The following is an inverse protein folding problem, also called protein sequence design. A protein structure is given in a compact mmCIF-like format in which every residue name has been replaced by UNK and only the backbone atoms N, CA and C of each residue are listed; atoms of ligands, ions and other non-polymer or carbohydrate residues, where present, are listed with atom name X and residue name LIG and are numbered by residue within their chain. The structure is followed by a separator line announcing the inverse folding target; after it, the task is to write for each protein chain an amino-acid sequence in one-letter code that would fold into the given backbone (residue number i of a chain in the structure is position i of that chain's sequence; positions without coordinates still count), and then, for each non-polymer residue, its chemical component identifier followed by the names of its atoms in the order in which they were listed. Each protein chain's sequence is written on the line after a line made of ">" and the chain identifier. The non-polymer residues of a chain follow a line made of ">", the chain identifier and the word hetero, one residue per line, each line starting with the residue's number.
data_IF_959043650330
#
_entry.id   IF_959043650330
#
_cell.length_a   1.000
_cell.length_b   1.000
_cell.length_c   1.000
_cell.angle_alpha   90.00
_cell.angle_beta   90.00
_cell.angle_gamma   90.00
#
_symmetry.space_group_name_H-M   'P 1'
#
loop_
_entity.id
_entity.type
_entity.pdbx_description
1 polymer ?
#
# COMPACT_ATOMS: atom_id res chain seq x y z
N UNK A 1 -28.15 30.02 44.65
CA UNK A 1 -26.82 29.66 44.49
C UNK A 1 -27.17 28.41 43.31
N UNK A 2 -25.65 28.46 42.84
CA UNK A 2 -25.29 28.43 41.47
C UNK A 2 -25.52 26.61 41.28
N UNK A 3 -25.84 26.12 40.12
CA UNK A 3 -25.84 25.03 39.31
C UNK A 3 -24.66 24.54 39.01
N UNK A 4 -24.72 23.31 39.27
CA UNK A 4 -23.39 22.64 38.37
C UNK A 4 -23.41 21.64 37.72
N UNK A 5 -23.23 22.43 35.68
CA UNK A 5 -23.48 21.24 34.93
C UNK A 5 -21.89 20.32 34.81
N UNK A 6 -22.48 19.06 35.01
CA UNK A 6 -21.52 18.07 34.82
C UNK A 6 -20.85 17.76 32.92
N UNK A 7 -19.52 18.08 32.86
CA UNK A 7 -19.29 18.20 32.04
C UNK A 7 -18.80 16.87 31.15
N UNK A 8 -19.67 16.67 30.32
CA UNK A 8 -19.67 14.90 29.89
C UNK A 8 -18.58 15.06 28.74
N UNK A 9 -17.38 15.08 29.08
CA UNK A 9 -16.45 15.53 27.77
C UNK A 9 -16.66 14.42 26.99
N UNK A 10 -17.46 14.14 25.85
CA UNK A 10 -17.59 13.12 24.78
C UNK A 10 -16.54 13.57 23.96
N UNK A 11 -15.33 13.00 23.90
CA UNK A 11 -14.14 13.23 22.85
C UNK A 11 -14.69 12.18 21.83
N UNK A 12 -15.51 12.52 20.99
CA UNK A 12 -15.38 12.33 19.91
C UNK A 12 -13.94 11.75 19.01
N UNK A 13 -12.88 11.26 18.93
CA UNK A 13 -12.24 10.98 18.00
C UNK A 13 -12.48 10.46 16.48
N UNK A 14 -13.68 11.59 15.95
CA UNK A 14 -13.72 11.20 14.71
C UNK A 14 -12.41 11.44 13.61
N UNK A 15 -12.19 9.73 13.57
CA UNK A 15 -11.08 9.47 12.41
C UNK A 15 -11.09 10.26 11.10
N UNK A 16 -9.66 10.70 10.58
CA UNK A 16 -9.55 11.81 9.78
C UNK A 16 -8.97 10.66 8.64
N UNK A 17 -10.29 10.88 8.00
CA UNK A 17 -10.23 9.57 6.37
C UNK A 17 -9.66 10.29 5.27
N UNK A 18 -9.55 11.82 5.76
CA UNK A 18 -9.42 13.10 4.52
C UNK A 18 -8.20 13.42 3.89
N UNK A 19 -6.84 12.94 5.62
CA UNK A 19 -5.58 13.20 4.68
C UNK A 19 -4.88 11.81 4.50
N UNK A 20 -5.26 10.35 4.64
CA UNK A 20 -5.10 9.73 3.96
C UNK A 20 -5.25 9.53 2.40
N UNK A 21 -6.74 9.93 1.94
CA UNK A 21 -7.15 10.40 0.66
C UNK A 21 -6.08 11.17 -0.14
N UNK A 22 -6.10 12.29 0.47
CA UNK A 22 -5.74 13.55 -0.30
C UNK A 22 -3.87 13.41 -0.58
N UNK A 23 -3.64 12.58 0.19
CA UNK A 23 -1.47 11.40 0.34
C UNK A 23 -2.05 10.88 -1.13
N UNK A 24 -2.78 10.38 -0.88
CA UNK A 24 -2.73 9.06 -2.15
C UNK A 24 -3.10 9.59 -3.43
N UNK A 25 -4.23 10.53 -3.48
CA UNK A 25 -4.78 10.95 -4.65
C UNK A 25 -3.57 11.71 -5.26
N UNK A 26 -2.51 12.59 -4.72
CA UNK A 26 -1.25 12.93 -5.02
C UNK A 26 -0.35 12.22 -6.00
N UNK A 27 -0.47 10.83 -5.09
CA UNK A 27 1.03 9.54 -5.52
C UNK A 27 0.44 9.38 -6.68
N UNK A 28 -1.02 8.81 -6.90
CA UNK A 28 -1.35 8.54 -7.46
C UNK A 28 -1.42 9.06 -9.48
N UNK A 29 -1.51 10.44 -9.43
CA UNK A 29 -0.91 11.55 -10.28
C UNK A 29 -0.44 10.93 -11.27
N UNK A 30 -0.52 11.07 -12.79
CA UNK A 30 0.61 10.31 -13.30
C UNK A 30 0.59 9.09 -13.73
N UNK A 31 -0.13 7.95 -12.95
CA UNK A 31 0.24 6.73 -13.02
C UNK A 31 -0.79 6.55 -14.05
N UNK A 32 -1.00 5.39 -14.94
CA UNK A 32 -2.23 4.81 -15.88
C UNK A 32 -2.99 4.25 -15.02
N UNK A 33 -4.36 4.39 -15.46
CA UNK A 33 -6.11 4.01 -15.03
C UNK A 33 -5.64 2.88 -14.50
N UNK A 34 -4.93 1.68 -14.90
CA UNK A 34 -5.18 0.47 -14.67
C UNK A 34 -4.00 0.65 -13.22
N UNK A 35 -3.17 0.70 -13.49
CA UNK A 35 -1.94 0.79 -12.29
C UNK A 35 -2.82 1.76 -11.25
N UNK A 36 -3.87 2.61 -11.11
CA UNK A 36 -4.01 3.41 -10.40
C UNK A 36 -5.32 2.86 -9.56
N UNK A 37 -5.94 1.79 -10.32
CA UNK A 37 -6.66 0.87 -10.00
C UNK A 37 -6.65 -0.47 -9.37
N UNK A 38 -5.28 -0.41 -9.64
CA UNK A 38 -5.10 -1.74 -8.83
C UNK A 38 -4.37 -1.54 -7.40
N UNK A 39 -3.56 -0.40 -7.73
CA UNK A 39 -3.21 0.18 -5.90
C UNK A 39 -4.62 0.31 -5.36
N UNK A 40 -5.27 0.93 -6.16
CA UNK A 40 -6.93 1.03 -5.10
C UNK A 40 -7.55 -0.12 -4.52
N UNK A 41 -7.48 -1.14 -5.22
CA UNK A 41 -7.81 -2.78 -5.08
C UNK A 41 -6.65 -3.44 -3.97
N UNK A 42 -5.86 -2.89 -3.69
CA UNK A 42 -4.66 -3.56 -2.95
C UNK A 42 -5.11 -2.90 -1.81
N UNK A 43 -5.36 -1.28 -1.62
CA UNK A 43 -5.95 -0.85 -0.45
C UNK A 43 -6.76 -1.29 0.50
N UNK A 44 -8.01 -2.01 -0.74
CA UNK A 44 -8.92 -2.85 0.40
C UNK A 44 -8.70 -3.72 0.77
N UNK A 45 -7.64 -4.37 0.70
CA UNK A 45 -7.07 -5.91 1.21
C UNK A 45 -5.61 -4.84 2.50
N UNK A 46 -6.33 -4.32 3.79
CA UNK A 46 -5.53 -3.90 4.59
C UNK A 46 -4.38 -4.60 4.92
N UNK A 47 -4.92 -5.91 5.25
CA UNK A 47 -4.10 -6.64 6.58
C UNK A 47 -2.91 -7.26 5.45
N UNK A 48 -3.36 -7.71 4.06
CA UNK A 48 -2.26 -8.14 3.12
C UNK A 48 -0.70 -7.02 2.87
N UNK A 49 -1.54 -5.74 2.81
CA UNK A 49 -0.83 -4.65 2.30
C UNK A 49 0.27 -4.68 3.54
N UNK A 50 0.19 -4.80 5.19
CA UNK A 50 0.60 -4.46 6.04
C UNK A 50 1.77 -5.36 5.59
N UNK A 51 1.58 -7.01 5.66
CA UNK A 51 2.54 -8.28 5.40
C UNK A 51 3.61 -7.68 3.99
N UNK A 52 3.05 -6.71 3.22
CA UNK A 52 3.76 -6.69 2.13
C UNK A 52 4.29 -5.08 2.51
N UNK A 53 3.94 -4.28 3.35
CA UNK A 53 5.25 -3.22 3.58
C UNK A 53 6.48 -3.86 4.69
N UNK A 54 5.49 -4.73 5.39
CA UNK A 54 6.83 -4.96 6.86
C UNK A 54 8.01 -5.75 5.59
N UNK A 55 7.16 -6.85 4.81
CA UNK A 55 7.99 -7.68 4.61
C UNK A 55 9.51 -6.64 3.41
N UNK A 56 8.74 -5.58 2.87
CA UNK A 56 9.67 -4.73 1.70
C UNK A 56 10.54 -4.31 2.93
N UNK A 57 10.27 -3.61 3.95
CA UNK A 57 11.21 -2.81 4.91
C UNK A 57 12.61 -3.43 5.40
N UNK A 58 11.46 -5.05 5.83
CA UNK A 58 12.57 -5.94 5.96
C UNK A 58 13.99 -6.22 5.24
N UNK A 59 13.33 -6.33 3.87
CA UNK A 59 13.99 -6.80 2.98
C UNK A 59 15.07 -6.16 2.32
N UNK A 60 14.63 -4.91 2.12
CA UNK A 60 15.29 -3.94 1.26
C UNK A 60 15.47 -2.71 2.02
N UNK A 61 14.90 -2.18 3.15
CA UNK A 61 15.18 -1.06 3.91
C UNK A 61 14.53 0.21 3.27
N UNK A 62 13.21 -0.18 2.15
CA UNK A 62 12.58 1.07 1.68
C UNK A 62 11.44 1.19 2.58
N UNK A 63 10.99 2.53 2.60
CA UNK A 63 10.10 3.18 3.04
C UNK A 63 8.74 3.00 1.98
N UNK A 64 7.65 2.66 2.88
CA UNK A 64 5.82 3.24 2.11
C UNK A 64 5.83 4.00 1.53
N UNK A 65 6.59 5.28 1.52
CA UNK A 65 6.88 6.90 0.71
C UNK A 65 7.54 6.25 -1.04
N UNK A 66 8.41 5.28 -0.85
CA UNK A 66 9.32 5.11 -1.83
C UNK A 66 8.45 3.96 -3.28
N UNK A 67 7.69 3.48 -2.74
CA UNK A 67 6.79 2.48 -3.13
C UNK A 67 5.38 2.06 -3.32
N UNK A 68 4.82 1.78 -4.19
CA UNK A 68 3.30 1.60 -4.40
C UNK A 68 3.03 -0.08 -3.92
N UNK A 69 2.33 -0.53 -3.36
CA UNK A 69 1.44 -1.86 -3.47
C UNK A 69 0.36 -2.14 -4.17
N UNK A 70 0.96 -2.76 -5.47
CA UNK A 70 -0.61 -3.15 -6.28
C UNK A 70 -0.83 -4.44 -6.11
N UNK A 71 -2.57 -4.62 -6.27
CA UNK A 71 -3.23 -6.36 -6.65
C UNK A 71 -2.35 -6.88 -8.24
N UNK A 72 -1.86 -7.43 -7.85
CA UNK A 72 -1.49 -8.56 -9.35
C UNK A 72 -2.37 -9.81 -9.45
N UNK A 73 -2.75 -10.58 -10.83
CA UNK A 73 -2.86 -11.84 -10.86
C UNK A 73 -1.77 -12.41 -9.85
N UNK A 74 -2.20 -13.93 -9.46
CA UNK A 74 -1.46 -14.54 -9.00
C UNK A 74 -1.05 -15.58 -10.23
N UNK A 75 0.25 -15.88 -9.55
CA UNK A 75 1.03 -16.86 -10.50
C UNK A 75 0.55 -18.59 -9.23
N UNK A 76 0.33 -18.54 -8.40
CA UNK A 76 -0.17 -19.63 -8.06
C UNK A 76 -0.92 -19.99 -7.31
N UNK A 77 -1.57 -20.75 -6.03
CA UNK A 77 -2.69 -20.40 -5.54
C UNK A 77 -2.70 -19.71 -4.11
N UNK A 78 -1.90 -18.44 -4.24
CA UNK A 78 -1.94 -17.27 -3.20
C UNK A 78 -2.79 -16.09 -3.34
N UNK A 79 -2.54 -15.00 -2.60
CA UNK A 79 -2.91 -13.86 -2.88
C UNK A 79 -1.34 -12.76 -3.55
N UNK A 80 -1.91 -12.17 -4.57
CA UNK A 80 -0.80 -11.46 -5.51
C UNK A 80 -0.75 -10.09 -5.39
N UNK A 81 0.78 -9.68 -5.11
CA UNK A 81 0.65 -7.96 -5.13
C UNK A 81 2.12 -7.78 -6.31
N UNK A 82 2.36 -6.54 -6.71
CA UNK A 82 3.14 -6.12 -7.15
C UNK A 82 3.41 -4.61 -6.02
N UNK A 83 4.82 -5.00 -6.22
CA UNK A 83 5.48 -3.73 -5.43
C UNK A 83 6.44 -2.78 -6.82
N UNK A 84 5.82 -1.93 -6.17
CA UNK A 84 6.09 -0.96 -7.81
C UNK A 84 7.24 0.36 -7.10
N UNK A 85 8.38 0.34 -7.24
CA UNK A 85 9.28 1.65 -6.96
C UNK A 85 8.50 2.43 -7.77
N UNK A 86 8.87 3.67 -7.00
CA UNK A 86 8.68 5.33 -7.27
C UNK A 86 9.37 5.48 -8.75
N UNK A 87 11.01 5.36 -8.46
CA UNK A 87 11.90 5.91 -9.82
C UNK A 87 11.33 5.32 -11.38
N UNK A 88 10.73 3.78 -11.14
CA UNK A 88 10.36 3.09 -12.39
C UNK A 88 9.05 3.63 -12.42
N UNK A 89 8.50 3.93 -11.71
CA UNK A 89 7.25 4.71 -12.14
C UNK A 89 6.97 6.28 -13.02
N UNK A 90 8.40 6.81 -12.31
CA UNK A 90 8.60 8.33 -13.15
C UNK A 90 9.34 8.51 -14.10
N UNK A 91 9.71 6.67 -14.48
CA UNK A 91 10.36 6.96 -15.95
C UNK A 91 10.38 5.69 -16.71
N UNK A 92 9.60 5.65 -17.69
CA UNK A 92 9.12 4.85 -18.67
C UNK A 92 10.18 3.64 -19.25
N UNK A 93 11.32 4.24 -19.42
CA UNK A 93 12.49 3.80 -20.01
C UNK A 93 13.88 3.88 -19.11
N UNK A 94 13.54 4.09 -17.65
CA UNK A 94 14.14 3.60 -17.16
C UNK A 94 15.41 2.39 -17.24
N UNK A 95 16.69 2.84 -17.43
CA UNK A 95 17.65 1.61 -18.10
C UNK A 95 18.67 1.08 -16.60
N UNK A 96 18.16 1.29 -15.65
CA UNK A 96 18.63 1.37 -14.55
C UNK A 96 18.34 -0.16 -13.86
N UNK A 97 18.69 -0.92 -12.64
CA UNK A 97 18.65 -2.20 -12.01
C UNK A 97 16.68 -1.92 -11.82
N UNK A 98 15.96 -3.27 -12.42
CA UNK A 98 14.40 -3.10 -12.17
C UNK A 98 14.72 -3.14 -10.72
N UNK A 99 14.16 -2.63 -9.92
CA UNK A 99 13.61 -2.68 -8.26
C UNK A 99 12.33 -3.72 -7.94
N UNK A 100 11.06 -3.05 -9.21
CA UNK A 100 9.80 -3.20 -8.95
C UNK A 100 9.86 -5.18 -8.83
N UNK A 101 8.88 -5.52 -8.07
CA UNK A 101 8.99 -6.41 -7.95
C UNK A 101 7.55 -7.27 -7.66
N UNK A 102 6.88 -9.09 -7.89
CA UNK A 102 5.87 -9.42 -7.47
C UNK A 102 6.22 -10.10 -6.38
N UNK A 103 4.77 -10.26 -5.56
CA UNK A 103 4.81 -11.11 -3.76
C UNK A 103 3.53 -11.78 -3.89
N UNK A 104 3.89 -13.08 -3.82
CA UNK A 104 2.86 -14.14 -3.00
C UNK A 104 2.55 -14.19 -1.80
N UNK A 105 1.54 -13.76 -1.40
CA UNK A 105 1.18 -14.48 0.31
C UNK A 105 -0.04 -15.13 0.41
N UNK A 106 0.51 -15.95 1.74
CA UNK A 106 -1.09 -17.09 2.26
C UNK A 106 -2.07 -16.69 1.47
N UNK A 107 -3.13 -17.26 2.09
CA UNK A 107 -4.60 -16.94 2.14
C UNK A 107 -5.17 -16.19 2.83
N UNK A 108 -4.57 -16.57 4.18
CA UNK A 108 -4.74 -15.72 5.01
C UNK A 108 -3.86 -14.03 5.47
N UNK A 109 -3.03 -14.10 4.50
CA UNK A 109 -2.28 -12.93 4.37
C UNK A 109 -1.18 -12.61 5.94
N UNK A 110 -0.99 -13.76 6.24
CA UNK A 110 -0.06 -13.80 7.53
C UNK A 110 1.05 -13.67 7.27
N UNK A 111 2.16 -13.80 5.60
CA UNK A 111 3.01 -13.88 5.04
C UNK A 111 3.82 -14.18 3.91
N UNK A 112 4.42 -13.30 3.23
CA UNK A 112 4.99 -14.18 1.90
C UNK A 112 5.53 -14.97 1.82
N UNK A 113 5.17 -16.34 1.03
CA UNK A 113 5.30 -17.03 0.24
C UNK A 113 6.53 -17.12 -1.16
N UNK A 114 6.05 -16.32 -1.72
CA UNK A 114 7.03 -16.17 -2.84
C UNK A 114 7.26 -14.61 -3.16
N UNK A 115 8.75 -14.63 -3.71
CA UNK A 115 9.24 -13.55 -4.45
C UNK A 115 9.19 -13.77 -5.66
N UNK A 116 8.95 -12.97 -7.24
CA UNK A 116 9.31 -12.79 -8.14
C UNK A 116 9.43 -12.00 -9.04
N UNK A 117 11.01 -11.51 -9.87
CA UNK A 117 11.49 -10.30 -10.05
C UNK A 117 10.24 -10.08 -11.54
N UNK A 118 10.46 -8.90 -11.93
CA UNK A 118 9.74 -8.69 -13.21
C UNK A 118 10.66 -9.03 -13.92
N UNK A 119 9.86 -9.76 -15.16
CA UNK A 119 10.78 -10.16 -16.73
C UNK A 119 10.64 -8.64 -17.95
#
# INVERSE_FOLDING_TARGET
>A
MSKVPTITLCIALACLPLACDAANKGRLQGLSAQTSANILAAQQQPDCVRVVDAYVLRTRAWKPTTYFVALSAPVAAGRAFAVLHVDELADPLYLGERKSFHVELDQSCSKVTEELQFQ
#
